data_IF_555887568409
#
_entry.id   IF_555887568409
#
_cell.length_a   1.000
_cell.length_b   1.000
_cell.length_c   1.000
_cell.angle_alpha   90.00
_cell.angle_beta   90.00
_cell.angle_gamma   90.00
#
_symmetry.space_group_name_H-M   'P 1'
#
loop_
_entity.id
_entity.type
_entity.pdbx_description
1 polymer ?
#
# COMPACT_ATOMS: atom_id res chain seq x y z
N UNK A 1 3.72 19.14 -3.65
CA UNK A 1 4.10 18.18 -2.31
C UNK A 1 4.88 17.34 -3.18
N UNK A 2 5.85 17.20 -2.23
CA UNK A 2 6.95 16.34 -2.31
C UNK A 2 5.89 14.71 -1.86
N UNK A 3 6.47 13.52 -2.37
CA UNK A 3 6.05 12.51 -2.13
C UNK A 3 6.59 12.14 -0.58
N UNK A 4 6.23 11.32 0.16
CA UNK A 4 6.79 10.84 1.02
C UNK A 4 7.55 9.02 0.80
N UNK A 5 8.95 9.78 1.46
CA UNK A 5 9.99 8.68 1.13
C UNK A 5 9.77 7.61 1.81
N UNK A 6 9.67 6.32 1.24
CA UNK A 6 9.42 4.82 1.46
C UNK A 6 8.61 4.30 1.24
N UNK A 7 7.24 5.31 0.75
CA UNK A 7 6.08 4.71 0.59
C UNK A 7 5.97 3.94 -0.97
N UNK A 8 5.21 2.92 -0.81
CA UNK A 8 4.91 2.20 -1.77
C UNK A 8 3.69 1.87 -2.13
N UNK A 9 2.73 1.97 -3.57
CA UNK A 9 1.34 1.52 -3.66
C UNK A 9 1.47 0.38 -4.50
N UNK A 10 0.70 -0.67 -4.36
CA UNK A 10 0.34 -1.70 -4.91
C UNK A 10 -1.51 -2.07 -5.16
N UNK A 11 -2.11 -1.49 -5.90
CA UNK A 11 -3.26 -1.95 -6.27
C UNK A 11 -3.45 -1.61 -8.01
N UNK A 12 -4.36 -2.58 -8.69
CA UNK A 12 -4.63 -2.32 -9.52
C UNK A 12 -5.93 -0.94 -9.72
N UNK A 13 -5.95 -0.14 -10.90
CA UNK A 13 -6.37 0.85 -10.80
C UNK A 13 -7.71 0.78 -12.29
N UNK A 14 -8.78 0.88 -11.79
CA UNK A 14 -10.13 0.97 -13.10
C UNK A 14 -10.11 2.21 -13.67
N UNK A 15 -10.81 2.28 -14.60
CA UNK A 15 -10.76 3.68 -15.37
C UNK A 15 -11.54 4.78 -14.40
N UNK A 16 -12.21 4.49 -13.30
CA UNK A 16 -12.98 5.63 -12.40
C UNK A 16 -11.47 5.67 -11.51
N UNK A 17 -10.82 5.33 -11.19
CA UNK A 17 -9.88 5.91 -10.32
C UNK A 17 -9.67 5.00 -9.01
N UNK A 18 -10.81 3.84 -9.20
CA UNK A 18 -10.67 3.34 -7.82
C UNK A 18 -10.00 2.03 -7.87
N UNK A 19 -9.29 1.90 -6.81
CA UNK A 19 -8.20 1.32 -6.70
C UNK A 19 -8.33 -0.70 -6.66
N UNK A 20 -8.12 -1.35 -7.04
CA UNK A 20 -8.23 -3.03 -6.81
C UNK A 20 -7.89 -3.52 -6.36
N UNK A 21 -7.76 -4.81 -5.61
CA UNK A 21 -6.79 -5.80 -5.44
C UNK A 21 -6.35 -6.38 -6.21
N UNK A 22 -4.83 -6.74 -5.68
CA UNK A 22 -3.85 -7.65 -7.08
C UNK A 22 -3.24 -8.46 -5.88
N UNK A 23 -3.22 -9.74 -6.38
CA UNK A 23 -2.17 -11.31 -6.80
C UNK A 23 -0.77 -10.86 -5.76
N UNK A 24 -0.46 -11.22 -5.04
CA UNK A 24 0.89 -11.52 -4.33
C UNK A 24 0.72 -10.42 -3.46
N UNK A 25 0.32 -9.69 -3.04
CA UNK A 25 0.41 -8.04 -1.84
C UNK A 25 1.13 -8.56 -1.25
N UNK A 26 0.75 -9.71 0.12
CA UNK A 26 1.80 -9.95 0.91
C UNK A 26 3.49 -10.00 0.70
N UNK A 27 4.19 -10.53 -0.41
CA UNK A 27 5.35 -10.91 -1.16
C UNK A 27 5.84 -9.28 -1.39
N UNK A 28 4.75 -8.61 -2.19
CA UNK A 28 5.28 -7.21 -2.58
C UNK A 28 5.51 -6.15 -1.21
N UNK A 29 4.42 -6.65 -0.26
CA UNK A 29 4.87 -5.49 0.96
C UNK A 29 6.47 -6.60 1.77
N UNK A 30 6.61 -7.69 1.90
CA UNK A 30 7.68 -7.97 2.22
C UNK A 30 9.35 -7.59 1.14
N UNK A 31 9.05 -7.72 0.32
CA UNK A 31 9.95 -7.35 -0.94
C UNK A 31 10.61 -5.68 -0.52
N UNK A 32 9.79 -4.78 -0.23
CA UNK A 32 9.89 -3.82 -0.61
C UNK A 32 10.04 -3.61 1.36
N UNK A 33 9.59 -3.78 2.04
CA UNK A 33 10.30 -3.91 3.51
C UNK A 33 11.59 -4.44 3.33
N UNK A 34 12.00 -5.26 3.05
CA UNK A 34 13.46 -5.51 2.82
C UNK A 34 14.34 -4.40 2.00
N UNK A 35 13.72 -3.72 0.73
CA UNK A 35 14.31 -2.40 0.85
C UNK A 35 14.01 -1.12 1.56
N UNK A 36 13.77 -1.20 2.48
CA UNK A 36 13.79 -0.07 3.78
C UNK A 36 12.28 0.61 3.49
N UNK A 37 11.28 0.21 2.80
CA UNK A 37 10.02 0.57 2.45
C UNK A 37 8.62 0.07 3.56
N UNK A 38 8.60 1.27 4.38
CA UNK A 38 7.72 0.77 5.38
C UNK A 38 6.58 1.10 5.07
N UNK A 39 6.25 1.92 4.50
CA UNK A 39 4.36 2.72 4.29
C UNK A 39 4.30 1.83 3.00
N UNK A 40 3.03 1.01 3.17
CA UNK A 40 2.64 0.64 1.85
C UNK A 40 1.08 0.64 1.84
N UNK A 41 0.47 1.31 0.68
CA UNK A 41 -0.43 1.62 0.07
C UNK A 41 -1.16 0.70 -0.53
N UNK A 42 -2.27 -0.23 -0.43
CA UNK A 42 -3.12 -0.90 -1.08
C UNK A 42 -4.60 -0.94 -1.19
N UNK A 43 -5.16 -1.38 -1.79
CA UNK A 43 -6.95 -1.23 -2.18
C UNK A 43 -7.16 -1.07 -0.56
N UNK A 44 -9.01 -0.68 -0.11
CA UNK A 44 -9.24 -0.96 0.50
C UNK A 44 -10.45 -2.14 0.82
N UNK A 45 -10.00 -2.90 -0.76
CA UNK A 45 -10.54 -4.45 -0.58
C UNK A 45 -9.49 -5.35 -0.03
N UNK A 46 -8.33 -4.64 -0.29
CA UNK A 46 -7.24 -5.78 -0.15
C UNK A 46 -7.40 -6.69 0.55
N UNK A 47 -7.36 -8.00 0.58
CA UNK A 47 -7.20 -8.87 1.54
C UNK A 47 -5.97 -9.22 1.84
N UNK A 48 -5.30 -8.98 3.06
CA UNK A 48 -4.13 -9.46 3.56
C UNK A 48 -4.19 -10.38 4.67
N UNK A 49 -3.47 -11.42 4.52
CA UNK A 49 -3.70 -12.98 5.98
C UNK A 49 -3.39 -12.50 6.62
N UNK A 50 -1.98 -12.03 6.51
CA UNK A 50 -0.91 -11.85 7.90
C UNK A 50 -0.84 -10.51 8.48
N UNK A 51 -1.69 -10.16 8.57
CA UNK A 51 -1.58 -8.06 8.56
C UNK A 51 -1.10 -8.09 9.42
N UNK A 52 -1.67 -8.36 11.02
CA UNK A 52 -1.14 -8.19 12.20
C UNK A 52 0.76 -8.23 12.28
N UNK A 53 0.99 -9.44 11.45
CA UNK A 53 2.42 -10.25 11.52
C UNK A 53 3.44 -9.33 10.71
N UNK A 54 2.77 -8.28 9.66
CA UNK A 54 3.54 -7.70 8.67
C UNK A 54 3.43 -6.33 9.77
N UNK A 55 2.89 -5.73 9.93
CA UNK A 55 2.36 -4.75 10.90
C UNK A 55 3.33 -4.84 12.37
N UNK A 56 3.67 -5.88 13.02
CA UNK A 56 4.64 -6.01 13.87
C UNK A 56 5.75 -5.89 13.64
N UNK A 57 6.13 -6.30 12.13
CA UNK A 57 7.58 -6.40 11.53
C UNK A 57 7.94 -4.71 11.46
N UNK A 58 6.89 -4.07 11.49
CA UNK A 58 6.96 -2.42 11.32
C UNK A 58 6.58 -1.93 9.98
N UNK A 59 5.82 -2.84 9.18
CA UNK A 59 4.72 -2.10 8.02
C UNK A 59 3.85 -1.31 8.36
N UNK A 60 3.57 -0.39 8.01
CA UNK A 60 2.58 0.59 7.73
C UNK A 60 2.13 0.41 6.42
N UNK A 61 0.96 0.02 6.98
CA UNK A 61 0.18 -0.33 5.88
C UNK A 61 -1.62 0.60 5.27
N UNK A 62 -1.66 1.15 4.49
CA UNK A 62 -2.61 2.33 4.53
C UNK A 62 -3.26 1.84 3.07
N UNK A 63 -4.92 1.83 3.80
CA UNK A 63 -6.00 1.30 2.93
C UNK A 63 -6.33 2.12 2.22
N UNK A 64 -6.49 2.37 1.23
CA UNK A 64 -6.93 3.59 -0.12
C UNK A 64 -8.11 2.87 -0.83
N UNK A 65 -8.96 3.77 -0.97
CA UNK A 65 -10.61 3.82 -1.83
C UNK A 65 -9.79 3.47 -3.39
N UNK A 66 -9.14 4.99 -3.68
CA UNK A 66 -9.28 5.69 -5.02
C UNK A 66 -7.58 6.64 -5.01
N UNK A 67 -7.20 6.15 -6.44
CA UNK A 67 -5.70 7.24 -6.20
C UNK A 67 -5.72 8.34 -5.78
N UNK A 68 -7.00 9.27 -5.60
CA UNK A 68 -7.13 10.54 -5.17
C UNK A 68 -6.60 10.19 -3.37
N UNK A 69 -7.44 9.50 -2.71
CA UNK A 69 -6.81 9.28 -1.47
C UNK A 69 -5.74 8.84 -0.85
N UNK A 70 -5.31 7.78 -1.84
CA UNK A 70 -4.34 7.21 -1.78
C UNK A 70 -3.18 8.42 -2.24
N UNK A 71 -3.04 9.37 -2.48
CA UNK A 71 -2.37 10.78 -3.16
C UNK A 71 -2.22 11.70 -1.73
N UNK A 72 -3.41 11.59 -1.36
CA UNK A 72 -3.46 12.43 0.07
C UNK A 72 -2.50 11.97 1.12
N UNK A 73 -2.60 10.39 1.51
CA UNK A 73 -1.73 9.75 2.15
C UNK A 73 -0.22 9.77 1.92
N UNK A 74 0.23 10.35 0.52
CA UNK A 74 1.52 9.80 0.35
C UNK A 74 1.88 11.37 -0.43
N UNK A 75 1.49 12.35 0.06
CA UNK A 75 2.00 14.03 -0.01
C UNK A 75 2.19 13.94 1.41
N UNK A 76 3.08 14.95 1.44
CA UNK A 76 4.19 15.57 2.35
C UNK A 76 4.17 17.18 2.26
#
# INVERSE_FOLDING_TARGET
>A
RPLKQGAVVSAAIDEDGVLEEVDGVEEKILAAFAADKKIFVVSLKQNIRDQQALENLGVVIIRAQNVSQAAETLLS
#
